data_IF_728813934502
#
_entry.id   IF_728813934502
#
_cell.length_a   1.000
_cell.length_b   1.000
_cell.length_c   1.000
_cell.angle_alpha   90.00
_cell.angle_beta   90.00
_cell.angle_gamma   90.00
#
_symmetry.space_group_name_H-M   'P 1'
#
loop_
_entity.id
_entity.type
_entity.pdbx_description
1 polymer ?
#
# COMPACT_ATOMS: atom_id res chain seq x y z
N UNK A 1 6.56 -11.96 -22.68
CA UNK A 1 7.45 -10.55 -22.07
C UNK A 1 8.30 -10.52 -20.78
N UNK A 2 9.80 -10.66 -21.55
CA UNK A 2 11.12 -10.77 -20.85
C UNK A 2 11.72 -9.39 -21.13
N UNK A 3 11.44 -8.63 -19.83
CA UNK A 3 12.02 -7.50 -19.80
C UNK A 3 12.14 -7.18 -18.58
N UNK A 4 13.02 -6.97 -17.73
CA UNK A 4 13.19 -7.17 -16.07
C UNK A 4 12.44 -5.83 -15.36
N UNK A 5 11.19 -7.02 -15.11
CA UNK A 5 10.32 -6.51 -14.16
C UNK A 5 10.58 -6.14 -12.59
N UNK A 6 11.15 -4.40 -12.52
CA UNK A 6 11.38 -4.23 -11.16
C UNK A 6 10.30 -3.86 -10.26
N UNK A 7 9.90 -4.33 -9.24
CA UNK A 7 8.99 -4.13 -8.25
C UNK A 7 9.00 -2.89 -7.82
N UNK A 8 7.82 -1.85 -8.55
CA UNK A 8 8.16 -0.97 -7.52
C UNK A 8 8.77 -0.35 -5.99
N UNK A 9 9.44 0.39 -6.31
CA UNK A 9 10.08 1.09 -4.79
C UNK A 9 9.42 1.19 -3.57
N UNK A 10 7.51 1.72 -3.57
CA UNK A 10 6.42 1.65 -2.86
C UNK A 10 6.19 0.56 -2.19
N UNK A 11 6.35 -0.40 -2.97
CA UNK A 11 5.89 -1.86 -1.88
C UNK A 11 6.01 -2.41 -0.89
N UNK A 12 7.40 -1.87 -0.67
CA UNK A 12 7.52 -2.28 0.69
C UNK A 12 6.55 -1.67 1.68
N UNK A 13 6.34 -0.45 1.86
CA UNK A 13 5.60 0.29 2.28
C UNK A 13 3.88 -0.28 2.60
N UNK A 14 3.40 -1.32 1.90
CA UNK A 14 2.53 -1.93 1.90
C UNK A 14 2.38 -2.74 2.22
N UNK A 15 3.41 -3.57 2.97
CA UNK A 15 3.78 -4.73 4.22
C UNK A 15 2.81 -4.37 4.84
N UNK A 16 1.99 -5.38 5.88
CA UNK A 16 0.84 -5.34 6.38
C UNK A 16 0.94 -6.04 7.77
N UNK A 17 1.81 -6.86 7.18
CA UNK A 17 1.85 -8.21 8.63
C UNK A 17 2.62 -7.98 9.67
N UNK A 18 3.36 -6.97 9.96
CA UNK A 18 3.85 -6.29 11.04
C UNK A 18 3.27 -5.55 11.91
N UNK A 19 1.93 -5.63 11.48
CA UNK A 19 0.77 -4.87 12.17
C UNK A 19 0.50 -5.31 13.20
N UNK A 20 -0.70 -5.02 13.99
CA UNK A 20 -1.33 -5.84 14.86
C UNK A 20 -2.86 -6.28 13.94
N UNK A 21 -3.12 -7.19 14.41
CA UNK A 21 -4.37 -7.84 13.77
C UNK A 21 -5.91 -7.12 13.32
N UNK A 22 -6.35 -6.31 14.39
CA UNK A 22 -6.95 -5.24 13.84
C UNK A 22 -6.72 -4.46 12.82
N UNK A 23 -5.66 -3.44 12.71
CA UNK A 23 -5.00 -2.94 11.66
C UNK A 23 -4.53 -3.52 10.52
N UNK A 24 -4.29 -5.14 10.27
CA UNK A 24 -4.04 -5.87 9.07
C UNK A 24 -5.37 -6.04 8.49
N UNK A 25 -6.48 -6.09 8.85
CA UNK A 25 -8.02 -6.29 8.32
C UNK A 25 -8.07 -4.75 7.28
N UNK A 26 -7.10 -3.70 7.73
CA UNK A 26 -7.69 -2.46 7.26
C UNK A 26 -6.55 -2.23 5.79
N UNK A 27 -5.39 -2.85 6.30
CA UNK A 27 -3.95 -2.58 5.45
C UNK A 27 -4.28 -3.81 4.13
N UNK A 28 -4.13 -4.74 4.57
CA UNK A 28 -4.38 -5.87 3.60
C UNK A 28 -5.26 -5.17 2.32
N UNK A 29 -6.32 -4.85 1.93
CA UNK A 29 -6.95 -4.58 0.93
C UNK A 29 -6.10 -3.50 -0.07
N UNK A 30 -5.08 -2.62 0.87
CA UNK A 30 -4.31 -1.32 -0.20
C UNK A 30 -2.73 -2.73 -0.42
N UNK A 31 -2.48 -3.76 0.55
CA UNK A 31 -1.55 -4.12 -0.11
C UNK A 31 -1.85 -4.89 -1.69
N UNK A 32 -3.10 -5.78 -1.18
CA UNK A 32 -3.55 -6.53 -2.57
C UNK A 32 -3.62 -5.53 -3.88
N UNK A 33 -4.27 -4.11 -3.60
CA UNK A 33 -4.18 -3.23 -4.30
C UNK A 33 -2.88 -2.82 -5.23
N UNK A 34 -2.31 -2.36 -4.57
CA UNK A 34 -0.81 -1.50 -4.78
C UNK A 34 0.07 -2.98 -5.84
N UNK A 35 -0.20 -4.32 -5.04
CA UNK A 35 0.64 -5.03 -5.69
C UNK A 35 -0.06 -5.27 -7.51
N UNK A 36 -1.49 -5.37 -7.28
CA UNK A 36 -2.07 -5.62 -8.44
C UNK A 36 -1.84 -4.54 -9.76
N UNK A 37 -1.62 -3.07 -9.15
CA UNK A 37 -1.10 -2.24 -9.65
C UNK A 37 0.04 -2.17 -10.53
N UNK A 38 0.92 -2.51 -8.97
CA UNK A 38 2.61 -2.64 -9.90
C UNK A 38 2.22 -3.70 -10.81
N UNK A 39 1.85 -4.79 -10.82
CA UNK A 39 2.10 -5.86 -11.91
C UNK A 39 1.51 -5.53 -13.59
N UNK A 40 0.24 -4.60 -13.07
CA UNK A 40 -0.52 -4.36 -14.47
C UNK A 40 -0.26 -3.03 -14.73
N UNK A 41 -0.29 -1.80 -14.28
CA UNK A 41 0.21 -0.72 -14.77
C UNK A 41 1.36 -0.76 -15.82
N UNK A 42 2.03 0.17 -16.66
CA UNK A 42 3.02 0.29 -17.14
C UNK A 42 3.86 1.82 -16.42
N UNK A 43 5.33 1.36 -16.18
CA UNK A 43 6.30 2.37 -15.65
C UNK A 43 6.17 3.57 -16.16
N UNK A 44 5.35 4.49 -15.59
CA UNK A 44 5.10 6.03 -15.94
C UNK A 44 4.90 6.78 -14.77
N UNK A 45 4.85 7.89 -14.95
CA UNK A 45 4.74 9.08 -14.08
C UNK A 45 3.62 8.98 -13.29
N UNK A 46 2.38 8.59 -13.94
CA UNK A 46 0.96 8.04 -13.49
C UNK A 46 0.52 7.16 -12.39
N UNK A 47 1.66 6.08 -12.76
CA UNK A 47 1.58 4.48 -11.93
C UNK A 47 2.45 5.42 -10.42
N UNK A 48 3.87 5.98 -10.79
CA UNK A 48 4.36 6.73 -9.46
C UNK A 48 3.71 7.81 -8.64
N UNK A 49 2.58 8.59 -9.33
CA UNK A 49 1.30 9.11 -8.53
C UNK A 49 0.60 8.50 -7.89
N UNK A 50 -0.44 7.53 -8.80
CA UNK A 50 -0.97 6.76 -7.91
C UNK A 50 -0.92 5.75 -7.00
N UNK A 51 0.78 5.08 -7.12
CA UNK A 51 0.99 4.21 -5.99
C UNK A 51 1.60 5.32 -4.88
N UNK A 52 1.27 6.71 -4.37
CA UNK A 52 2.03 7.35 -3.64
C UNK A 52 0.71 7.70 -3.28
N UNK A 53 -0.30 8.60 -3.69
CA UNK A 53 -1.68 8.70 -3.46
C UNK A 53 -2.44 7.29 -2.60
N UNK A 54 -2.26 6.05 -2.92
CA UNK A 54 -2.69 4.99 -2.91
C UNK A 54 -2.15 4.84 -0.99
N UNK A 55 -0.39 4.91 -1.30
CA UNK A 55 0.01 4.78 0.12
C UNK A 55 -0.34 5.87 1.24
N UNK A 56 -0.67 6.84 0.93
CA UNK A 56 -1.11 8.11 1.73
C UNK A 56 -2.79 7.79 2.11
N UNK A 57 -3.60 6.83 1.60
CA UNK A 57 -4.73 6.59 2.06
C UNK A 57 -4.80 5.60 2.65
N UNK A 58 -3.56 4.55 2.10
CA UNK A 58 -3.99 3.14 3.24
C UNK A 58 -3.21 3.78 4.77
N UNK A 59 -2.32 4.91 5.40
CA UNK A 59 -2.28 5.52 6.40
C UNK A 59 -2.74 6.45 7.01
N UNK A 60 -3.66 7.34 6.03
CA UNK A 60 -4.79 7.76 6.87
C UNK A 60 -6.04 6.72 7.49
N UNK A 61 -6.31 5.38 6.45
CA UNK A 61 -7.46 4.71 6.59
C UNK A 61 -6.69 3.60 8.03
N UNK A 62 -5.59 3.72 8.16
CA UNK A 62 -4.93 2.87 9.08
C UNK A 62 -4.56 3.56 10.64
N UNK A 63 -4.91 5.18 10.38
CA UNK A 63 -4.53 5.73 11.69
C UNK A 63 -5.93 5.98 12.40
N UNK A 64 -6.79 6.21 11.24
CA UNK A 64 -8.22 6.35 11.95
C UNK A 64 -8.88 5.03 12.57
N UNK A 65 -8.54 4.02 12.77
CA UNK A 65 -8.47 2.57 13.60
C UNK A 65 -7.36 2.94 14.67
N UNK A 66 -6.73 3.38 14.95
CA UNK A 66 -6.31 3.76 16.43
C UNK A 66 -6.85 4.16 17.48
N UNK A 67 -6.86 3.67 18.30
CA UNK A 67 -7.63 4.05 19.69
C UNK A 67 -7.32 5.16 20.14
N UNK A 68 -8.11 6.22 20.49
CA UNK A 68 -7.69 7.11 21.32
C UNK A 68 -6.40 6.55 22.84
N UNK A 69 -5.54 7.53 23.13
CA UNK A 69 -5.01 7.05 24.40
C UNK A 69 -5.85 7.76 25.52
N UNK A 70 -6.36 6.59 26.13
CA UNK A 70 -6.77 6.17 27.45
C UNK A 70 -6.04 7.58 27.97
N UNK A 71 -7.22 8.69 28.74
CA UNK A 71 -6.74 9.79 29.73
C UNK A 71 -6.48 8.91 30.75
#
# INVERSE_FOLDING_TARGET
MSGDYKEHKLIRFFAYAHLPEGLQKISKPFHSLAKGMDALLPDCEEKDVAMRKLLEAKDCAVRANIPEPKK
#
